data_IF_532318254288
#
_entry.id   IF_532318254288
#
_cell.length_a   1.000
_cell.length_b   1.000
_cell.length_c   1.000
_cell.angle_alpha   90.00
_cell.angle_beta   90.00
_cell.angle_gamma   90.00
#
_symmetry.space_group_name_H-M   'P 1'
#
loop_
_entity.id
_entity.type
_entity.pdbx_description
1 polymer ?
#
# COMPACT_ATOMS: atom_id res chain seq x y z
N UNK A 1 -7.51 13.47 -5.31
CA UNK A 1 -8.03 12.85 -3.83
C UNK A 1 -6.93 13.14 -2.93
N UNK A 2 -7.05 13.20 -1.38
CA UNK A 2 -6.51 13.36 -0.57
C UNK A 2 -5.65 12.06 0.07
N UNK A 3 -4.76 11.68 0.45
CA UNK A 3 -4.12 10.71 1.19
C UNK A 3 -4.75 10.67 2.48
N UNK A 4 -4.63 9.23 2.54
CA UNK A 4 -5.64 8.64 3.81
C UNK A 4 -5.05 7.23 4.53
N UNK A 5 -5.35 7.26 6.03
CA UNK A 5 -4.89 5.91 6.20
C UNK A 5 -5.96 4.88 5.91
N UNK A 6 -5.40 3.37 6.14
CA UNK A 6 -6.19 2.11 6.25
C UNK A 6 -5.45 1.54 7.11
N UNK A 7 -6.34 0.65 8.25
CA UNK A 7 -6.11 -0.38 8.77
C UNK A 7 -6.05 -2.17 8.03
N UNK A 8 -4.80 -3.09 8.16
CA UNK A 8 -4.68 -3.88 7.53
C UNK A 8 -4.05 -5.20 8.56
N UNK A 9 -4.85 -6.40 8.76
CA UNK A 9 -4.30 -7.23 9.46
C UNK A 9 -3.24 -7.89 8.64
N UNK A 10 -1.65 -7.87 9.65
CA UNK A 10 -0.68 -8.80 9.22
C UNK A 10 0.39 -9.54 10.21
N UNK A 11 0.57 -10.85 10.10
CA UNK A 11 1.36 -11.28 10.97
C UNK A 11 0.41 -11.21 12.61
N UNK A 12 -0.87 -11.34 12.43
CA UNK A 12 -1.80 -11.36 14.09
C UNK A 12 -1.16 -9.36 14.35
N UNK A 13 -1.06 -8.82 13.56
CA UNK A 13 -0.85 -7.54 14.02
C UNK A 13 -2.11 -6.82 13.26
N UNK A 14 -2.80 -5.76 13.51
CA UNK A 14 -2.99 -4.58 12.66
C UNK A 14 -2.07 -3.17 12.90
N UNK A 15 -2.04 -3.28 11.07
CA UNK A 15 -0.91 -2.34 10.71
C UNK A 15 -1.94 -0.77 10.45
N UNK A 16 -1.36 -0.02 10.33
CA UNK A 16 -2.09 1.37 9.65
C UNK A 16 -0.97 1.39 8.62
N UNK A 17 -1.76 1.74 7.33
CA UNK A 17 -1.24 1.75 6.39
C UNK A 17 -1.36 3.68 5.44
N UNK A 18 -0.54 4.17 5.06
CA UNK A 18 -0.96 5.37 4.38
C UNK A 18 -0.95 5.19 3.04
N UNK A 19 -2.10 5.49 2.39
CA UNK A 19 -2.86 5.44 1.01
C UNK A 19 -2.51 7.00 0.22
N UNK A 20 -1.72 7.17 -0.86
CA UNK A 20 -1.65 8.19 -1.75
C UNK A 20 -2.30 8.15 -2.53
N UNK A 21 -3.37 8.04 -2.97
CA UNK A 21 -4.02 8.34 -4.39
C UNK A 21 -3.27 8.87 -5.71
N UNK A 22 -3.06 8.46 -6.88
CA UNK A 22 -1.96 9.48 -8.17
C UNK A 22 -3.62 9.00 -8.80
N UNK A 23 -3.53 9.46 -10.45
CA UNK A 23 -3.79 9.50 -11.20
C UNK A 23 -4.66 8.15 -11.66
N UNK A 24 -4.30 7.10 -11.62
CA UNK A 24 -4.82 5.72 -12.07
C UNK A 24 -4.17 4.61 -11.22
N UNK A 25 -3.54 5.08 -10.00
CA UNK A 25 -3.20 3.90 -8.80
C UNK A 25 -3.01 4.85 -7.71
N UNK A 26 -2.91 3.89 -6.81
CA UNK A 26 -2.82 4.04 -5.39
C UNK A 26 -1.38 3.29 -4.61
N UNK A 27 -0.35 4.51 -4.01
CA UNK A 27 0.91 3.86 -3.41
C UNK A 27 0.75 3.66 -1.57
N UNK A 28 0.86 2.61 -1.71
CA UNK A 28 1.54 2.01 -0.38
C UNK A 28 2.24 2.43 0.23
N UNK A 29 2.21 3.27 1.81
CA UNK A 29 2.86 4.12 2.17
C UNK A 29 2.90 3.11 4.02
N UNK A 30 4.25 2.86 4.37
CA UNK A 30 4.28 2.14 5.78
C UNK A 30 5.75 2.63 6.29
N UNK A 31 5.39 3.96 7.61
CA UNK A 31 6.10 4.17 8.31
C UNK A 31 6.95 5.33 7.67
N UNK A 32 6.19 5.72 6.53
CA UNK A 32 7.09 6.95 5.49
C UNK A 32 7.91 6.58 4.46
N UNK A 33 7.72 4.68 4.24
CA UNK A 33 8.66 4.10 2.69
C UNK A 33 7.78 3.52 2.54
N UNK A 34 7.85 3.62 0.87
CA UNK A 34 6.70 2.96 -0.34
C UNK A 34 6.81 1.36 -0.18
N UNK A 35 5.71 0.68 -0.07
CA UNK A 35 5.70 -0.82 0.35
C UNK A 35 5.55 -1.00 -1.12
N UNK A 36 4.70 -0.59 -2.37
CA UNK A 36 4.06 -0.67 -3.16
C UNK A 36 3.25 0.18 -3.42
N UNK A 37 2.27 -0.28 -5.08
CA UNK A 37 1.60 0.70 -5.30
C UNK A 37 0.69 -0.57 -5.91
N UNK A 38 -0.93 -0.59 -6.06
CA UNK A 38 -1.54 -1.09 -6.39
C UNK A 38 -2.71 -0.25 -7.39
N UNK A 39 -3.25 -0.78 -8.20
CA UNK A 39 -4.01 -0.26 -9.87
C UNK A 39 -5.57 -1.17 -9.38
N UNK A 40 -6.47 -0.66 -9.96
CA UNK A 40 -7.59 -1.22 -10.35
C UNK A 40 -8.12 -1.35 -11.75
N UNK A 41 -7.89 -2.48 -12.33
CA UNK A 41 -8.14 -2.55 -13.81
C UNK A 41 -9.53 -3.45 -14.00
N UNK A 42 -10.48 -2.87 -14.47
CA UNK A 42 -11.63 -3.61 -14.43
C UNK A 42 -12.69 -3.85 -12.99
N UNK A 43 -12.18 -5.17 -12.79
CA UNK A 43 -12.98 -5.57 -11.17
C UNK A 43 -11.57 -5.49 -10.51
N UNK A 44 -10.39 -5.86 -11.21
CA UNK A 44 -9.34 -6.45 -10.09
C UNK A 44 -8.49 -5.40 -10.30
N UNK A 45 -7.99 -5.86 -8.59
CA UNK A 45 -6.67 -5.08 -8.52
C UNK A 45 -5.59 -5.88 -8.44
N UNK A 46 -4.54 -5.32 -9.25
CA UNK A 46 -2.88 -5.19 -9.21
C UNK A 46 -1.81 -4.74 -8.43
N UNK A 47 -0.97 -5.66 -8.40
CA UNK A 47 0.33 -4.93 -7.85
C UNK A 47 1.60 -4.41 -9.07
N UNK A 48 1.71 -3.14 -9.00
CA UNK A 48 2.68 -2.25 -9.64
C UNK A 48 4.28 -3.17 -9.70
N UNK A 49 4.83 -3.33 -10.75
CA UNK A 49 6.22 -3.25 -10.40
C UNK A 49 6.62 -1.99 -10.22
N UNK A 50 8.34 -1.70 -9.45
CA UNK A 50 8.43 -0.60 -9.10
C UNK A 50 9.07 0.02 -10.47
N UNK A 51 9.25 0.04 -11.35
CA UNK A 51 9.50 0.77 -12.99
C UNK A 51 8.03 1.45 -13.22
N UNK A 52 7.06 0.93 -12.81
CA UNK A 52 5.88 1.58 -12.78
C UNK A 52 5.57 2.57 -11.97
N UNK A 53 5.94 3.02 -10.71
CA UNK A 53 6.03 3.45 -9.64
C UNK A 53 6.51 4.93 -9.80
N UNK A 54 5.89 5.57 -10.16
CA UNK A 54 6.23 7.35 -10.08
C UNK A 54 7.43 7.57 -8.62
N UNK A 55 8.32 7.70 -9.47
CA UNK A 55 9.81 8.07 -8.66
C UNK A 55 8.92 9.37 -8.10
N UNK A 56 8.87 9.38 -6.69
CA UNK A 56 8.39 10.15 -5.75
C UNK A 56 9.31 10.82 -4.45
N UNK A 57 8.79 11.35 -3.29
CA UNK A 57 9.94 12.25 -2.44
C UNK A 57 9.97 10.89 -1.03
N UNK A 58 9.00 10.22 -1.72
CA UNK A 58 9.63 8.72 -0.67
C UNK A 58 10.36 8.16 -1.04
N UNK A 59 11.36 7.15 -0.22
CA UNK A 59 11.96 6.06 -0.73
C UNK A 59 11.30 5.23 -0.60
N UNK A 60 11.73 3.99 -1.16
CA UNK A 60 11.50 2.56 -1.01
C UNK A 60 11.60 2.25 0.08
N UNK A 61 10.44 1.25 1.45
CA UNK A 61 10.67 0.98 2.16
C UNK A 61 11.56 0.05 2.94
N UNK A 62 12.20 0.05 3.80
CA UNK A 62 13.43 -0.72 3.97
C UNK A 62 12.60 -1.33 5.70
N UNK A 63 12.50 -2.64 5.19
CA UNK A 63 12.21 -3.05 6.73
C UNK A 63 13.15 -3.47 8.02
N UNK A 64 14.45 -3.44 7.50
CA UNK A 64 15.35 -2.92 8.70
C UNK A 64 15.60 -1.22 9.00
N UNK A 65 14.67 -0.61 9.11
CA UNK A 65 14.17 0.59 9.41
C UNK A 65 12.99 0.86 10.57
N UNK A 66 12.40 -0.45 10.45
CA UNK A 66 11.07 -0.86 11.75
C UNK A 66 12.16 -1.57 12.91
N UNK A 67 11.87 -0.84 14.23
CA UNK A 67 12.59 -1.28 15.47
C UNK A 67 12.50 -3.19 15.57
N UNK A 68 11.15 -3.30 15.09
CA UNK A 68 10.77 -5.14 15.34
C UNK A 68 11.40 -5.68 13.97
N UNK A 69 11.71 -5.37 13.02
CA UNK A 69 12.58 -5.87 11.30
C UNK A 69 10.80 -6.38 10.53
N UNK A 70 9.86 -6.10 10.89
CA UNK A 70 8.60 -6.47 10.53
C UNK A 70 8.44 -6.40 8.74
N UNK A 71 8.67 -7.79 8.27
CA UNK A 71 9.05 -7.88 6.75
C UNK A 71 7.40 -8.02 6.00
N UNK A 72 7.13 -6.73 6.06
CA UNK A 72 5.52 -6.07 5.13
C UNK A 72 5.74 -6.82 3.54
N UNK A 73 5.31 -7.75 3.09
CA UNK A 73 5.29 -8.04 1.71
C UNK A 73 3.54 -7.96 1.26
N UNK A 74 3.46 -7.37 0.13
CA UNK A 74 1.89 -7.14 -0.73
C UNK A 74 1.44 -8.42 -1.27
N UNK A 75 0.99 -9.53 -0.39
CA UNK A 75 0.80 -11.09 -0.97
C UNK A 75 -0.75 -10.65 -1.65
N UNK A 76 -1.40 -11.49 -2.06
CA UNK A 76 -2.99 -11.52 -2.34
C UNK A 76 -3.91 -10.84 -0.92
N UNK A 77 -3.20 -11.89 0.25
CA UNK A 77 -4.11 -11.14 1.42
C UNK A 77 -4.17 -9.93 1.84
N UNK A 78 -3.14 -9.64 2.16
CA UNK A 78 -2.71 -7.84 1.75
C UNK A 78 -3.69 -6.91 0.92
N UNK A 79 -3.00 -7.38 -0.48
CA UNK A 79 -3.89 -6.36 -1.94
C UNK A 79 -4.84 -6.57 -1.29
N UNK A 80 -5.72 -8.28 -0.93
CA UNK A 80 -7.23 -7.64 -0.91
C UNK A 80 -7.89 -7.07 0.09
N UNK A 81 -6.90 -6.96 0.96
CA UNK A 81 -7.61 -6.05 2.38
C UNK A 81 -7.58 -4.65 2.00
N UNK A 82 -6.05 -4.17 1.25
CA UNK A 82 -6.05 -2.84 0.90
C UNK A 82 -6.84 -2.59 -0.21
N UNK A 83 -7.51 -3.10 -1.04
CA UNK A 83 -8.07 -2.81 -2.26
C UNK A 83 -9.54 -2.69 -1.74
N UNK A 84 -10.27 -3.65 -0.52
CA UNK A 84 -11.89 -3.24 -0.20
C UNK A 84 -11.54 -2.33 0.94
N UNK A 85 -10.51 -1.91 1.12
CA UNK A 85 -10.80 -0.57 1.94
C UNK A 85 -10.41 0.31 1.23
N UNK A 86 -9.72 0.80 0.32
CA UNK A 86 -10.04 1.99 -0.49
C UNK A 86 -10.90 1.70 -1.09
N UNK A 87 -11.53 0.88 -2.06
CA UNK A 87 -13.28 0.78 -2.36
C UNK A 87 -14.13 1.27 -1.15
N UNK A 88 -14.44 0.89 0.24
CA UNK A 88 -14.93 1.28 0.77
C UNK A 88 -15.20 2.71 1.34
N UNK A 89 -13.52 3.10 1.26
CA UNK A 89 -13.42 4.88 1.82
C UNK A 89 -13.94 5.77 0.29
N UNK A 90 -13.80 5.20 -0.83
CA UNK A 90 -14.52 5.85 -2.15
C UNK A 90 -15.61 5.88 -2.28
N UNK A 91 -16.31 4.63 -1.98
CA UNK A 91 -17.98 4.66 -2.11
C UNK A 91 -18.67 6.23 -1.38
#
# INVERSE_FOLDING_TARGET
MTAFNIEIEHDDQTISLTIIPKDDYFKIVYFGGILGAIRKQGSDWTLLKAEEIEPGELAPFDYKLTEDGHHISLGVAEINQISGAIENHLS
#
